data_IF_041207181967
#
_entry.id   IF_041207181967
#
_cell.length_a   1.000
_cell.length_b   1.000
_cell.length_c   1.000
_cell.angle_alpha   90.00
_cell.angle_beta   90.00
_cell.angle_gamma   90.00
#
_symmetry.space_group_name_H-M   'P 1'
#
loop_
_entity.id
_entity.type
_entity.pdbx_description
1 polymer ?
#
# COMPACT_ATOMS: atom_id res chain seq x y z
N UNK A 1 0.71 11.46 -6.38
CA UNK A 1 1.19 12.12 -4.93
C UNK A 1 -0.38 13.03 -4.26
N UNK A 2 -0.56 13.02 -3.09
CA UNK A 2 -1.23 14.01 -1.93
C UNK A 2 -0.69 14.88 -1.35
N UNK A 3 -0.79 15.98 -0.83
CA UNK A 3 0.01 17.24 -0.40
C UNK A 3 0.16 16.62 0.98
N UNK A 4 -0.18 15.95 1.85
CA UNK A 4 -0.25 15.30 3.22
C UNK A 4 1.21 14.42 2.97
N UNK A 5 1.49 14.30 1.74
CA UNK A 5 2.47 13.12 1.26
C UNK A 5 4.16 13.85 1.43
N UNK A 6 4.01 15.30 0.80
CA UNK A 6 5.31 16.02 0.17
C UNK A 6 6.17 16.02 1.06
N UNK A 7 6.48 15.95 2.29
CA UNK A 7 7.10 15.96 3.36
C UNK A 7 7.53 14.64 3.54
N UNK A 8 7.45 13.61 2.94
CA UNK A 8 7.60 11.91 3.20
C UNK A 8 8.68 11.91 2.35
N UNK A 9 7.70 12.93 0.87
CA UNK A 9 8.62 12.58 -0.53
C UNK A 9 9.66 13.61 -0.27
N UNK A 10 9.85 14.53 -0.33
CA UNK A 10 10.74 15.20 -0.11
C UNK A 10 11.99 14.66 0.79
N UNK A 11 11.79 13.68 1.73
CA UNK A 11 13.05 13.04 2.32
C UNK A 11 13.75 12.16 2.12
N UNK A 12 12.30 10.98 1.09
CA UNK A 12 12.84 10.10 0.27
C UNK A 12 14.02 10.13 -0.68
N UNK A 13 13.57 11.85 -1.88
CA UNK A 13 14.47 12.15 -2.58
C UNK A 13 15.43 12.49 -2.13
N UNK A 14 15.74 13.20 -0.80
CA UNK A 14 16.95 13.38 -0.54
C UNK A 14 18.03 12.58 0.01
N UNK A 15 17.10 11.45 0.41
CA UNK A 15 17.78 9.70 0.91
C UNK A 15 18.24 9.53 -0.58
N UNK A 16 17.60 10.06 -1.44
CA UNK A 16 18.00 8.79 -2.90
C UNK A 16 19.18 9.71 -3.40
N UNK A 17 19.07 11.12 -3.33
CA UNK A 17 20.37 12.12 -3.93
C UNK A 17 21.66 11.44 -3.08
N UNK A 18 21.44 11.67 -1.79
CA UNK A 18 23.13 11.24 -1.01
C UNK A 18 23.48 9.94 -1.35
N UNK A 19 22.41 8.76 -1.36
CA UNK A 19 23.02 7.53 -1.80
C UNK A 19 23.38 7.34 -3.34
N UNK A 20 22.76 8.05 -4.53
CA UNK A 20 23.43 8.24 -5.73
C UNK A 20 24.65 9.08 -5.77
N UNK A 21 25.35 9.85 -4.98
CA UNK A 21 26.55 10.68 -4.92
C UNK A 21 27.97 9.51 -4.83
N UNK A 22 27.22 8.00 -4.29
CA UNK A 22 28.16 6.74 -4.06
C UNK A 22 27.65 5.72 -4.42
N UNK A 23 26.79 5.30 -5.12
CA UNK A 23 26.34 4.13 -6.26
C UNK A 23 25.41 4.93 -7.82
N UNK A 24 25.66 3.99 -8.60
CA UNK A 24 25.03 4.41 -10.03
C UNK A 24 23.51 4.13 -9.45
N UNK A 25 22.50 4.78 -9.91
CA UNK A 25 20.95 4.77 -10.28
C UNK A 25 20.84 4.85 -11.60
N UNK A 26 21.29 3.62 -12.61
CA UNK A 26 20.95 3.67 -13.80
C UNK A 26 19.62 3.68 -14.13
N UNK A 27 18.22 3.04 -13.34
CA UNK A 27 17.26 3.01 -13.58
C UNK A 27 16.18 4.42 -13.29
N UNK A 28 16.68 5.23 -12.85
CA UNK A 28 16.09 6.15 -12.57
C UNK A 28 16.83 7.72 -12.71
N UNK A 29 17.89 7.37 -14.02
CA UNK A 29 17.86 8.96 -14.33
C UNK A 29 17.35 9.65 -14.96
N UNK A 30 16.55 9.60 -15.39
CA UNK A 30 15.36 10.21 -16.29
C UNK A 30 14.43 10.44 -14.69
N UNK A 31 14.15 11.93 -15.21
CA UNK A 31 13.45 12.71 -14.32
C UNK A 31 12.11 11.95 -13.96
N UNK A 32 11.62 11.96 -15.28
CA UNK A 32 10.22 10.82 -15.04
C UNK A 32 10.20 9.81 -13.95
N UNK A 33 11.22 8.55 -14.45
CA UNK A 33 11.55 7.43 -13.68
C UNK A 33 12.26 7.84 -12.37
N UNK A 34 12.83 8.49 -11.97
CA UNK A 34 13.04 9.22 -10.92
C UNK A 34 11.64 9.57 -9.94
N UNK A 35 11.15 10.41 -10.61
CA UNK A 35 9.43 10.98 -10.08
C UNK A 35 8.72 9.95 -10.36
N UNK A 36 8.40 8.48 -10.38
CA UNK A 36 7.96 7.36 -10.94
C UNK A 36 8.20 6.34 -9.73
N UNK A 37 9.60 6.20 -9.59
CA UNK A 37 10.05 5.80 -8.20
C UNK A 37 9.58 6.31 -6.95
N UNK A 38 9.93 7.48 -6.72
CA UNK A 38 9.79 8.28 -5.60
C UNK A 38 8.10 8.20 -4.69
N UNK A 39 7.20 8.04 -6.57
CA UNK A 39 5.72 7.98 -6.26
C UNK A 39 5.27 6.37 -5.33
N UNK A 40 5.60 5.80 -6.03
CA UNK A 40 6.13 4.00 -5.57
C UNK A 40 6.38 4.07 -4.39
N UNK A 41 7.40 4.62 -3.61
CA UNK A 41 8.40 4.40 -2.79
C UNK A 41 6.89 4.87 -1.58
N UNK A 42 6.61 6.16 -1.50
CA UNK A 42 5.69 7.11 -0.85
C UNK A 42 4.73 5.90 -0.67
N UNK A 43 3.52 5.58 -2.17
CA UNK A 43 2.67 4.84 -2.19
C UNK A 43 2.82 3.27 -1.22
N UNK A 44 4.12 2.73 -1.14
CA UNK A 44 4.60 1.56 -0.64
C UNK A 44 4.12 1.63 0.92
N UNK A 45 4.81 2.96 1.79
CA UNK A 45 4.94 3.44 2.87
C UNK A 45 3.74 3.38 3.72
N UNK A 46 2.58 4.23 2.34
CA UNK A 46 1.11 4.28 3.04
C UNK A 46 0.17 2.85 3.17
N UNK A 47 0.52 2.02 2.52
CA UNK A 47 -0.17 0.25 1.98
C UNK A 47 0.53 -0.05 4.00
N UNK A 48 1.22 0.03 3.75
CA UNK A 48 2.55 -0.35 5.33
C UNK A 48 1.50 0.08 6.37
N UNK A 49 1.63 1.33 6.27
CA UNK A 49 0.88 2.47 7.35
C UNK A 49 -0.33 1.93 7.33
N UNK A 50 -1.16 1.83 6.20
CA UNK A 50 -2.55 1.49 6.27
C UNK A 50 -2.95 0.18 6.82
N UNK A 51 -2.48 -0.72 6.76
CA UNK A 51 -2.30 -2.26 7.30
C UNK A 51 -2.01 -2.42 8.73
N UNK A 52 -1.01 -1.68 8.75
CA UNK A 52 -0.48 -1.73 10.52
C UNK A 52 -1.74 -1.20 11.38
N UNK A 53 -2.13 -0.08 10.63
CA UNK A 53 -3.26 1.05 11.93
C UNK A 53 -4.60 -0.07 11.59
N UNK A 54 -4.85 -0.37 10.72
CA UNK A 54 -5.97 -1.71 10.71
C UNK A 54 -5.84 -2.76 11.54
N UNK A 55 -4.74 -3.54 11.40
CA UNK A 55 -4.60 -5.10 12.24
C UNK A 55 -4.41 -4.41 13.51
N UNK A 56 -4.05 -3.19 13.86
CA UNK A 56 -4.58 -2.86 15.68
C UNK A 56 -5.77 -2.49 16.42
N UNK A 57 -6.97 -2.24 15.03
CA UNK A 57 -8.12 -1.73 15.65
C UNK A 57 -9.21 -3.00 15.86
N UNK A 58 -9.72 -2.65 16.88
CA UNK A 58 -10.90 -3.50 16.82
C UNK A 58 -12.40 -2.94 16.06
N UNK A 59 -12.72 -3.90 15.14
CA UNK A 59 -13.80 -3.45 14.10
C UNK A 59 -14.80 -4.28 14.35
N UNK A 60 -16.19 -4.08 14.44
CA UNK A 60 -17.05 -4.47 14.45
C UNK A 60 -17.24 -5.45 13.10
N UNK A 61 -18.00 -6.42 13.24
CA UNK A 61 -18.42 -7.78 12.07
C UNK A 61 -18.81 -7.05 10.77
N UNK A 62 -19.74 -5.66 10.87
CA UNK A 62 -19.93 -5.63 9.57
C UNK A 62 -19.17 -4.89 8.25
N UNK A 63 -17.76 -4.99 8.75
CA UNK A 63 -16.70 -4.81 7.91
C UNK A 63 -16.32 -6.09 6.91
N UNK A 64 -17.19 -7.61 7.44
CA UNK A 64 -17.37 -8.59 6.93
C UNK A 64 -18.08 -9.01 5.50
N UNK A 65 -19.32 -8.53 5.58
CA UNK A 65 -20.31 -8.37 4.89
C UNK A 65 -20.70 -7.64 3.37
N UNK A 66 -20.08 -8.16 2.55
CA UNK A 66 -19.52 -7.63 0.84
C UNK A 66 -21.10 -7.15 0.42
N UNK A 67 -22.43 -6.62 1.14
CA UNK A 67 -23.71 -6.03 0.55
C UNK A 67 -23.43 -4.82 1.31
N UNK A 68 -22.57 -4.84 2.49
CA UNK A 68 -22.70 -3.37 3.50
C UNK A 68 -21.46 -2.43 2.51
N UNK A 69 -21.94 -1.19 2.91
CA UNK A 69 -20.90 0.13 2.31
C UNK A 69 -19.66 -0.02 3.30
N UNK A 70 -19.64 -0.98 4.80
CA UNK A 70 -18.67 -1.02 5.43
C UNK A 70 -17.40 -1.48 5.28
N UNK A 71 -17.83 -2.68 3.93
CA UNK A 71 -16.95 -3.81 3.68
C UNK A 71 -15.76 -3.16 3.13
N UNK A 72 -14.49 -4.18 3.42
CA UNK A 72 -13.13 -3.82 3.11
C UNK A 72 -12.62 -5.05 3.46
N UNK A 73 -12.02 -5.73 2.39
CA UNK A 73 -11.16 -6.69 1.96
C UNK A 73 -9.99 -7.23 3.12
N UNK A 74 -9.74 -6.34 3.59
CA UNK A 74 -8.25 -6.18 4.20
C UNK A 74 -8.89 -6.05 5.61
N UNK A 75 -9.87 -5.11 6.18
CA UNK A 75 -10.41 -5.11 7.84
C UNK A 75 -11.26 -6.20 7.62
N UNK A 76 -12.02 -6.75 6.58
CA UNK A 76 -12.20 -8.03 7.14
C UNK A 76 -11.63 -9.09 7.44
N UNK A 77 -10.28 -9.31 6.54
CA UNK A 77 -9.42 -10.17 7.01
C UNK A 77 -8.60 -9.45 8.24
N UNK A 78 -8.72 -9.12 8.56
CA UNK A 78 -8.14 -8.63 10.21
C UNK A 78 -8.93 -9.18 11.26
N UNK A 79 -10.31 -8.80 10.89
CA UNK A 79 -11.47 -9.42 11.42
C UNK A 79 -11.41 -10.95 11.91
N UNK A 80 -11.50 -11.07 10.60
CA UNK A 80 -11.44 -12.99 10.64
C UNK A 80 -10.38 -13.53 11.58
N UNK A 81 -8.87 -12.86 10.93
CA UNK A 81 -7.80 -13.21 12.36
C UNK A 81 -7.88 -13.31 13.48
N UNK A 82 -8.39 -11.89 13.90
CA UNK A 82 -8.68 -11.79 15.37
C UNK A 82 -9.82 -12.44 16.05
N UNK A 83 -10.60 -12.96 15.34
CA UNK A 83 -11.79 -14.29 15.86
C UNK A 83 -11.34 -15.61 15.33
N UNK A 84 -9.63 -15.61 15.21
CA UNK A 84 -9.81 -16.93 14.91
C UNK A 84 -9.90 -18.24 13.61
N UNK A 85 -10.71 -16.95 12.74
CA UNK A 85 -10.45 -17.62 11.46
C UNK A 85 -9.40 -17.57 10.60
N UNK A 86 -8.58 -18.13 10.28
CA UNK A 86 -7.19 -17.92 9.90
C UNK A 86 -7.64 -18.05 7.94
N UNK A 87 -8.03 -18.91 7.87
CA UNK A 87 -8.32 -19.03 6.17
C UNK A 87 -9.13 -18.33 5.63
N UNK A 88 -10.24 -17.56 6.19
CA UNK A 88 -10.72 -17.02 5.83
C UNK A 88 -10.28 -15.66 5.59
N UNK A 89 -8.93 -15.52 6.40
CA UNK A 89 -8.33 -14.08 6.27
C UNK A 89 -7.06 -14.53 5.34
N UNK A 90 -6.75 -15.41 5.47
CA UNK A 90 -6.01 -15.66 4.16
C UNK A 90 -6.94 -15.51 2.42
N UNK A 91 -7.69 -16.16 2.49
CA UNK A 91 -8.31 -15.90 1.30
C UNK A 91 -9.03 -14.62 0.83
N UNK A 92 -9.09 -14.03 1.57
CA UNK A 92 -9.82 -12.31 1.69
C UNK A 92 -8.37 -11.43 1.31
N UNK A 93 -7.05 -11.44 1.56
CA UNK A 93 -5.60 -11.32 1.68
C UNK A 93 -5.23 -11.29 0.35
N UNK A 94 -5.49 -12.67 0.06
CA UNK A 94 -5.25 -13.01 -1.31
C UNK A 94 -6.13 -12.55 -2.65
N UNK A 95 -7.45 -12.26 -2.50
CA UNK A 95 -8.32 -11.94 -3.61
C UNK A 95 -7.98 -10.19 -3.82
N UNK A 96 -8.04 -9.80 -2.35
CA UNK A 96 -7.67 -8.20 -2.51
C UNK A 96 -6.17 -8.06 -3.01
N UNK A 97 -5.09 -9.10 -3.03
CA UNK A 97 -4.08 -8.50 -3.54
C UNK A 97 -3.84 -8.77 -5.37
N UNK A 98 -4.75 -10.06 -5.54
CA UNK A 98 -4.62 -10.58 -6.80
C UNK A 98 -5.66 -9.74 -7.76
N UNK A 99 -6.81 -9.33 -7.66
CA UNK A 99 -7.63 -8.09 -7.82
C UNK A 99 -7.96 -6.99 -7.47
N UNK A 100 -6.42 -6.71 -6.56
CA UNK A 100 -6.83 -5.09 -6.26
C UNK A 100 -6.18 -4.12 -6.93
N UNK A 101 -6.95 -3.16 -7.95
CA UNK A 101 -6.73 -2.62 -8.64
C UNK A 101 -6.07 -1.30 -8.23
N UNK A 102 -5.09 -0.53 -8.15
CA UNK A 102 -4.93 0.96 -8.09
C UNK A 102 -5.53 1.86 -8.30
N UNK A 103 -6.85 2.41 -7.94
CA UNK A 103 -7.64 2.88 -8.83
C UNK A 103 -6.71 4.87 -9.57
N UNK A 104 -5.68 5.19 -9.28
CA UNK A 104 -4.72 6.30 -9.59
C UNK A 104 -3.67 6.10 -10.51
N UNK A 105 -2.89 4.68 -9.97
CA UNK A 105 -1.51 4.88 -10.69
C UNK A 105 -1.99 3.55 -11.27
N UNK A 106 -1.65 3.36 -12.74
CA UNK A 106 -1.33 2.79 -13.69
C UNK A 106 0.03 1.77 -13.67
N UNK A 107 0.18 1.56 -12.72
CA UNK A 107 0.86 0.24 -12.01
C UNK A 107 -0.27 -1.02 -11.91
N UNK A 108 -0.19 -1.38 -12.77
CA UNK A 108 -0.82 -3.09 -13.02
C UNK A 108 -0.06 -3.98 -12.61
N UNK A 109 0.81 -4.52 -11.95
CA UNK A 109 1.52 -6.10 -11.98
C UNK A 109 0.93 -6.56 -13.35
N UNK A 110 1.20 -6.61 -14.55
CA UNK A 110 1.68 -6.85 -15.58
C UNK A 110 1.21 -8.45 -15.46
N UNK A 111 -0.34 -8.84 -15.68
CA UNK A 111 -1.02 -10.30 -16.09
C UNK A 111 -0.69 -9.79 -17.31
#
# INVERSE_FOLDING_TARGET
MRKSDLPLAKKISEKLTSFEDINDLPGIVSKASRECLLEQMVDSCRRIKYVTTIAAMNMDQSVTDPTKKTFDPLKAAVWFKQNGNIEEAFWLTFLATHFGKNKKIRMGIAA
#
